data_IF_825584206978
#
_entry.id   IF_825584206978
#
_cell.length_a   1.000
_cell.length_b   1.000
_cell.length_c   1.000
_cell.angle_alpha   90.00
_cell.angle_beta   90.00
_cell.angle_gamma   90.00
#
_symmetry.space_group_name_H-M   'P 1'
#
loop_
_entity.id
_entity.type
_entity.pdbx_description
1 polymer ?
#
# COMPACT_ATOMS: atom_id res chain seq x y z
N UNK A 1 25.36 2.80 109.31
CA UNK A 1 25.58 3.43 107.69
C UNK A 1 24.73 3.38 107.23
N UNK A 2 24.64 4.19 105.82
CA UNK A 2 23.38 5.23 105.29
C UNK A 2 22.98 3.97 103.91
N UNK A 3 21.44 4.36 103.64
CA UNK A 3 20.55 3.80 102.77
C UNK A 3 20.55 4.21 101.38
N UNK A 4 19.45 3.34 100.61
CA UNK A 4 19.19 4.13 99.70
C UNK A 4 19.65 4.78 98.58
N UNK A 5 19.86 4.08 96.76
CA UNK A 5 19.89 4.53 96.03
C UNK A 5 18.13 4.82 95.08
N UNK A 6 18.17 6.17 94.64
CA UNK A 6 16.82 5.92 94.13
C UNK A 6 16.69 5.76 92.67
N UNK A 7 15.90 5.78 91.89
CA UNK A 7 15.40 5.26 90.62
C UNK A 7 14.35 6.19 89.89
N UNK A 8 14.98 6.46 88.60
CA UNK A 8 13.69 7.49 87.82
C UNK A 8 14.18 7.13 86.09
N UNK A 9 14.03 6.45 84.67
CA UNK A 9 12.61 6.62 84.28
C UNK A 9 12.96 6.73 82.80
N UNK A 10 12.98 6.15 81.88
CA UNK A 10 13.10 6.15 80.48
C UNK A 10 11.38 6.99 79.65
N UNK A 11 12.46 7.95 79.15
CA UNK A 11 11.75 9.07 78.62
C UNK A 11 11.92 8.95 77.24
N UNK A 12 10.85 8.52 76.12
CA UNK A 12 11.31 9.05 74.69
C UNK A 12 11.23 10.28 74.66
N UNK A 13 11.68 10.89 73.37
CA UNK A 13 10.56 11.71 72.43
C UNK A 13 11.17 11.29 71.15
N UNK A 14 10.23 10.95 70.02
CA UNK A 14 10.05 11.10 68.29
C UNK A 14 10.44 12.26 67.82
N UNK A 15 10.99 11.82 66.87
CA UNK A 15 10.79 13.05 65.18
C UNK A 15 11.37 12.27 63.78
N UNK A 16 10.79 12.16 62.97
CA UNK A 16 10.94 12.57 62.01
C UNK A 16 11.21 11.39 60.48
N UNK A 17 10.12 10.74 60.49
CA UNK A 17 9.90 9.87 59.27
C UNK A 17 10.42 11.12 58.18
N UNK A 18 11.73 11.13 57.39
CA UNK A 18 11.41 11.41 55.94
C UNK A 18 11.06 10.47 54.57
N UNK A 19 10.46 10.86 53.80
CA UNK A 19 10.37 9.88 52.76
C UNK A 19 11.56 9.91 51.58
N UNK A 20 12.20 9.03 51.19
CA UNK A 20 13.31 8.98 50.37
C UNK A 20 12.85 9.58 49.46
N UNK A 21 14.13 10.97 48.90
CA UNK A 21 13.78 11.56 47.94
C UNK A 21 14.09 10.78 46.58
N UNK A 22 12.84 10.86 45.68
CA UNK A 22 12.40 10.30 44.30
C UNK A 22 13.31 10.51 43.98
N UNK A 23 14.95 9.89 43.07
CA UNK A 23 16.11 10.41 42.18
C UNK A 23 15.19 10.75 40.26
N UNK A 24 15.42 11.79 39.91
CA UNK A 24 15.11 11.82 38.43
C UNK A 24 15.35 10.70 37.84
N UNK A 25 14.60 9.58 36.85
CA UNK A 25 14.91 8.64 36.18
C UNK A 25 15.75 9.98 35.14
N UNK A 26 16.69 9.08 34.81
CA UNK A 26 17.84 9.57 33.74
C UNK A 26 16.74 9.56 32.01
N UNK A 27 16.78 11.32 31.57
CA UNK A 27 16.12 10.80 30.48
C UNK A 27 16.24 10.23 29.36
N UNK A 28 15.42 9.16 28.87
CA UNK A 28 15.44 8.08 27.79
C UNK A 28 15.85 8.49 26.49
N UNK A 29 17.30 8.30 26.36
CA UNK A 29 18.01 8.62 25.07
C UNK A 29 17.02 8.10 24.29
N UNK A 30 16.48 8.85 23.06
CA UNK A 30 15.62 8.11 22.59
C UNK A 30 16.28 7.88 21.14
N UNK A 31 17.05 7.26 21.27
CA UNK A 31 18.33 5.95 20.34
C UNK A 31 17.00 5.89 19.33
N UNK A 32 17.13 6.63 17.92
CA UNK A 32 16.58 6.25 16.69
C UNK A 32 17.59 5.10 16.38
N UNK A 33 17.45 4.24 16.40
CA UNK A 33 18.33 2.54 15.72
C UNK A 33 17.61 2.55 14.62
N UNK A 34 18.26 2.77 13.64
CA UNK A 34 17.69 2.45 12.38
C UNK A 34 16.92 1.16 12.18
N UNK A 35 17.02 0.35 12.72
CA UNK A 35 16.58 -1.30 12.97
C UNK A 35 15.77 -1.94 13.33
N UNK A 36 14.99 -1.02 14.09
CA UNK A 36 14.55 -1.19 15.00
C UNK A 36 12.66 -0.44 14.40
N UNK A 37 11.73 -1.86 13.87
CA UNK A 37 10.39 -1.16 13.21
C UNK A 37 9.85 -0.78 14.53
N UNK A 38 9.21 0.30 14.15
CA UNK A 38 7.96 1.35 15.33
C UNK A 38 6.88 -0.05 15.60
N UNK A 39 6.84 0.37 16.86
CA UNK A 39 5.84 -0.49 17.12
C UNK A 39 4.31 -0.12 16.49
N UNK A 40 4.25 1.76 15.99
CA UNK A 40 3.07 1.18 15.31
C UNK A 40 2.83 0.77 13.85
N UNK A 41 4.04 0.62 13.01
CA UNK A 41 4.63 -0.48 11.84
C UNK A 41 3.98 -1.66 12.30
N UNK A 42 4.39 -2.46 13.40
CA UNK A 42 4.21 -3.88 13.85
C UNK A 42 1.98 -3.66 13.62
N UNK A 43 1.52 -2.47 14.40
CA UNK A 43 0.17 -3.37 14.12
C UNK A 43 -0.70 -2.75 13.00
N UNK A 44 -0.11 -1.97 11.88
CA UNK A 44 -0.49 -1.79 10.47
C UNK A 44 0.16 -2.36 9.34
N UNK A 45 0.70 -3.53 9.94
CA UNK A 45 0.76 -4.51 8.68
C UNK A 45 -0.23 -4.92 8.05
N UNK A 46 -0.06 -5.26 6.53
CA UNK A 46 -1.60 -6.00 5.76
C UNK A 46 -1.38 -6.81 6.23
N UNK A 47 -2.66 -7.43 6.01
CA UNK A 47 -3.24 -9.09 6.27
C UNK A 47 -2.05 -9.92 5.50
N UNK A 48 -2.07 -11.56 5.75
CA UNK A 48 -1.39 -12.36 5.15
C UNK A 48 -2.05 -12.80 3.63
N UNK A 49 -1.07 -12.53 2.55
CA UNK A 49 -1.73 -12.72 1.28
C UNK A 49 -2.44 -14.41 1.22
N UNK A 50 -3.33 -14.60 0.37
CA UNK A 50 -4.00 -15.99 0.78
C UNK A 50 -3.54 -16.88 -0.77
N UNK A 51 -3.14 -15.96 -1.70
CA UNK A 51 -2.55 -16.73 -2.82
C UNK A 51 -3.74 -16.74 -4.33
N UNK A 52 -5.05 -15.33 -3.68
CA UNK A 52 -6.19 -14.94 -4.94
C UNK A 52 -5.34 -14.17 -6.05
N UNK A 53 -5.16 -15.04 -6.94
CA UNK A 53 -4.62 -13.94 -8.47
C UNK A 53 -5.89 -12.65 -9.11
N UNK A 54 -4.89 -11.60 -10.07
CA UNK A 54 -6.00 -10.63 -10.30
C UNK A 54 -5.80 -9.79 -9.06
N UNK A 55 -6.94 -9.14 -8.95
CA UNK A 55 -7.21 -7.82 -8.54
C UNK A 55 -6.55 -7.88 -6.91
N UNK A 56 -6.91 -8.93 -6.56
CA UNK A 56 -6.34 -9.14 -4.85
C UNK A 56 -5.03 -8.86 -4.69
N UNK A 57 -4.51 -9.61 -5.66
CA UNK A 57 -3.22 -9.63 -5.56
C UNK A 57 -2.23 -8.17 -5.82
N UNK A 58 -3.14 -7.44 -6.68
CA UNK A 58 -2.45 -5.69 -6.89
C UNK A 58 -3.30 -5.24 -5.54
N UNK A 59 -4.45 -5.51 -4.71
CA UNK A 59 -4.62 -4.85 -3.65
C UNK A 59 -3.60 -5.07 -2.77
N UNK A 60 -3.47 -6.48 -2.46
CA UNK A 60 -1.78 -7.11 -1.57
C UNK A 60 -0.68 -5.94 -1.73
N UNK A 61 -0.74 -6.40 -2.95
CA UNK A 61 0.70 -5.41 -3.36
C UNK A 61 0.57 -3.51 -2.90
N UNK A 62 -0.25 -2.92 -3.31
CA UNK A 62 -0.49 -1.57 -2.88
C UNK A 62 -0.63 -1.82 -1.74
N UNK A 63 -0.88 -2.35 -0.94
CA UNK A 63 -1.16 -2.25 0.87
C UNK A 63 0.38 -2.55 1.22
N UNK A 64 1.36 -3.42 0.66
CA UNK A 64 2.32 -3.52 1.03
C UNK A 64 3.24 -2.13 0.96
N UNK A 65 2.98 -1.24 -0.25
CA UNK A 65 3.78 -0.38 -0.84
C UNK A 65 3.28 0.77 0.43
N UNK A 66 2.20 0.69 0.39
CA UNK A 66 1.55 1.96 1.08
C UNK A 66 2.56 1.73 2.47
N UNK A 67 2.18 0.42 2.82
CA UNK A 67 3.30 0.06 4.31
C UNK A 67 4.33 0.04 4.71
N UNK A 68 5.43 0.05 3.56
CA UNK A 68 6.93 0.47 3.34
C UNK A 68 6.88 1.82 3.24
N UNK A 69 6.24 2.68 2.64
CA UNK A 69 6.23 3.91 2.78
C UNK A 69 5.93 5.11 3.69
N UNK A 70 4.77 4.71 4.59
CA UNK A 70 5.01 4.84 6.16
C UNK A 70 5.81 4.62 7.09
N UNK A 71 7.07 3.86 6.69
CA UNK A 71 8.06 3.86 7.45
C UNK A 71 9.35 3.95 6.89
N UNK A 72 9.11 4.13 5.90
CA UNK A 72 10.27 3.91 4.94
C UNK A 72 11.69 4.03 5.40
N UNK A 73 12.01 4.85 6.42
CA UNK A 73 13.51 5.15 6.87
C UNK A 73 13.78 3.15 7.77
N UNK A 74 12.72 2.41 8.11
CA UNK A 74 12.75 1.56 9.22
C UNK A 74 13.24 0.00 7.87
N UNK A 75 12.51 0.44 6.86
CA UNK A 75 12.32 -1.26 5.46
C UNK A 75 13.49 -0.25 4.59
N UNK A 76 14.73 -1.07 4.39
CA UNK A 76 15.40 -1.67 3.57
C UNK A 76 15.21 -2.21 2.33
N UNK A 77 15.75 -2.52 1.12
CA UNK A 77 15.35 -3.22 0.30
C UNK A 77 15.06 -4.55 0.62
N UNK A 78 16.13 -5.37 1.48
CA UNK A 78 16.36 -6.71 2.39
C UNK A 78 15.23 -7.27 3.24
N UNK A 79 15.04 -6.15 4.14
CA UNK A 79 13.91 -6.23 4.84
C UNK A 79 12.42 -6.11 4.37
N UNK A 80 11.94 -4.97 3.42
CA UNK A 80 11.20 -5.52 2.36
C UNK A 80 10.58 -6.28 2.13
N UNK A 81 11.54 -6.87 1.48
CA UNK A 81 11.89 -8.78 0.74
C UNK A 81 11.33 -9.69 1.54
N UNK A 82 11.83 -9.54 2.79
CA UNK A 82 11.37 -10.47 3.81
C UNK A 82 10.61 -10.48 4.41
N UNK A 83 10.12 -9.14 4.83
CA UNK A 83 8.71 -8.64 5.02
C UNK A 83 7.77 -9.07 4.55
N UNK A 84 7.80 -8.93 2.85
CA UNK A 84 6.72 -9.49 2.14
C UNK A 84 6.28 -10.88 1.83
N UNK A 85 7.54 -11.19 1.94
CA UNK A 85 7.34 -13.28 1.80
C UNK A 85 7.23 -13.66 2.88
N UNK A 86 7.53 -13.04 4.00
CA UNK A 86 7.11 -13.67 5.64
C UNK A 86 5.47 -13.07 5.39
N UNK A 87 4.88 -12.25 4.64
CA UNK A 87 3.72 -11.88 4.38
C UNK A 87 2.92 -12.98 3.79
N UNK A 88 3.24 -13.48 2.95
CA UNK A 88 2.82 -14.84 2.31
C UNK A 88 1.63 -15.87 3.01
N UNK A 89 0.79 -16.01 2.91
CA UNK A 89 -0.15 -16.47 3.87
C UNK A 89 -0.33 -18.20 3.52
N UNK A 90 -1.11 -18.86 3.93
CA UNK A 90 -0.99 -20.62 3.34
C UNK A 90 -1.28 -21.44 2.15
N UNK A 91 -1.47 -22.21 1.59
CA UNK A 91 -1.89 -22.37 0.54
C UNK A 91 -0.61 -21.82 -0.50
N UNK A 92 -1.01 -21.43 -1.77
CA UNK A 92 -0.16 -21.14 -3.10
C UNK A 92 0.50 -20.54 -2.92
N UNK A 93 0.19 -19.20 -1.89
CA UNK A 93 1.13 -17.92 -1.00
C UNK A 93 2.46 -18.64 -0.78
N UNK A 94 2.12 -19.29 0.36
CA UNK A 94 3.25 -20.00 0.96
C UNK A 94 4.06 -21.00 0.04
N UNK A 95 3.72 -21.57 -0.56
CA UNK A 95 4.23 -22.39 -1.66
C UNK A 95 5.12 -21.63 -2.65
N UNK A 96 4.71 -20.34 -3.15
CA UNK A 96 5.37 -20.00 -4.14
C UNK A 96 6.59 -19.25 -3.03
N UNK A 97 6.53 -18.31 -1.80
CA UNK A 97 7.29 -17.89 -1.28
C UNK A 97 8.60 -18.19 -0.29
N UNK A 98 8.40 -19.35 -0.41
CA UNK A 98 9.04 -20.70 0.62
C UNK A 98 10.54 -20.87 -0.31
N UNK A 99 10.51 -20.90 -1.24
CA UNK A 99 11.76 -21.31 -1.94
C UNK A 99 12.67 -19.95 -2.26
N UNK A 100 11.87 -18.79 -1.92
CA UNK A 100 12.31 -17.51 -2.32
C UNK A 100 12.98 -17.05 -0.40
N UNK A 101 12.71 -17.41 0.68
CA UNK A 101 12.30 -17.23 1.61
C UNK A 101 13.68 -18.10 2.45
N UNK A 102 13.98 -19.67 1.30
CA UNK A 102 14.86 -20.43 1.62
C UNK A 102 16.25 -19.85 1.01
N UNK A 103 16.56 -19.10 -0.04
CA UNK A 103 17.75 -18.09 -0.69
C UNK A 103 17.92 -17.33 0.03
N UNK A 104 17.15 -16.22 1.08
CA UNK A 104 17.09 -15.16 1.70
C UNK A 104 17.84 -15.38 2.78
N UNK A 105 17.81 -16.81 3.64
CA UNK A 105 18.59 -17.81 4.71
C UNK A 105 19.84 -17.72 4.52
N UNK A 106 19.44 -18.36 3.18
CA UNK A 106 21.00 -19.38 2.87
C UNK A 106 22.18 -18.14 1.95
N UNK A 107 21.88 -16.94 2.02
CA UNK A 107 22.29 -16.10 1.79
C UNK A 107 22.45 -15.80 0.29
N UNK A 108 21.85 -16.86 -0.89
CA UNK A 108 22.25 -17.16 -1.74
C UNK A 108 21.29 -16.20 -3.14
N UNK A 109 22.32 -15.40 -3.64
CA UNK A 109 21.81 -14.51 -4.61
C UNK A 109 20.83 -15.31 -5.87
N UNK A 110 19.77 -14.29 -6.30
CA UNK A 110 18.60 -14.28 -6.99
C UNK A 110 18.07 -13.38 -7.69
N UNK A 111 17.73 -13.36 -9.06
CA UNK A 111 17.42 -12.22 -9.68
C UNK A 111 15.73 -11.78 -8.95
N UNK A 112 15.27 -12.72 -8.91
CA UNK A 112 13.93 -12.21 -8.04
C UNK A 112 14.28 -11.46 -7.03
N UNK A 113 15.42 -11.81 -6.25
CA UNK A 113 16.04 -10.93 -4.98
C UNK A 113 16.83 -10.28 -4.77
N UNK A 114 17.09 -9.43 -5.84
CA UNK A 114 17.99 -8.67 -6.40
C UNK A 114 17.81 -7.15 -5.79
N UNK A 115 16.71 -6.93 -5.68
CA UNK A 115 15.59 -5.58 -4.74
C UNK A 115 14.11 -5.80 -5.10
N UNK A 116 13.80 -4.99 -4.05
CA UNK A 116 12.58 -4.67 -3.83
C UNK A 116 11.66 -4.72 -5.18
N UNK A 117 11.97 -4.00 -6.33
CA UNK A 117 11.22 -4.34 -7.73
C UNK A 117 11.50 -5.17 -8.63
N UNK A 118 12.34 -5.70 -8.65
CA UNK A 118 12.26 -7.13 -8.90
C UNK A 118 11.77 -8.76 -8.44
N UNK A 119 11.27 -8.67 -7.13
CA UNK A 119 9.88 -9.00 -6.31
C UNK A 119 8.68 -8.90 -6.72
N UNK A 120 8.99 -7.65 -6.81
CA UNK A 120 7.27 -7.03 -7.23
C UNK A 120 6.82 -7.57 -8.38
N UNK A 121 7.62 -7.11 -9.69
CA UNK A 121 7.74 -8.00 -11.06
C UNK A 121 7.28 -9.23 -11.50
N UNK A 122 8.04 -9.89 -10.04
CA UNK A 122 8.11 -11.54 -9.96
C UNK A 122 6.25 -11.90 -9.21
N UNK A 123 6.02 -11.15 -8.22
CA UNK A 123 4.81 -11.67 -7.57
C UNK A 123 3.95 -11.29 -9.13
N UNK A 124 3.92 -9.82 -9.43
CA UNK A 124 3.07 -9.56 -10.35
C UNK A 124 2.79 -10.91 -11.54
N UNK A 125 3.92 -11.35 -11.84
CA UNK A 125 4.16 -12.05 -12.88
C UNK A 125 2.85 -13.57 -12.41
N UNK A 126 3.19 -13.75 -11.44
CA UNK A 126 2.94 -15.22 -10.85
C UNK A 126 1.34 -14.79 -10.05
N UNK A 127 1.18 -13.71 -9.14
CA UNK A 127 -0.33 -13.12 -9.22
C UNK A 127 -1.43 -12.95 -9.65
N UNK A 128 -0.57 -11.96 -10.92
CA UNK A 128 -1.62 -10.79 -11.75
C UNK A 128 -2.97 -11.55 -12.48
N UNK A 129 -3.46 -11.12 -12.89
CA UNK A 129 -4.12 -11.57 -14.11
C UNK A 129 -3.94 -11.58 -15.57
N UNK A 130 -3.33 -12.43 -15.84
CA UNK A 130 -2.57 -12.75 -17.42
C UNK A 130 -3.66 -11.93 -18.72
N UNK A 131 -5.25 -12.18 -18.54
CA UNK A 131 -6.01 -11.51 -19.55
C UNK A 131 -6.31 -9.98 -18.79
N UNK A 132 -5.99 -9.62 -18.06
CA UNK A 132 -6.66 -8.17 -17.39
C UNK A 132 -6.54 -7.33 -18.66
N UNK A 133 -5.43 -7.44 -19.52
CA UNK A 133 -5.35 -5.93 -20.64
C UNK A 133 -6.27 -6.85 -21.59
N UNK A 134 -6.45 -8.05 -22.18
CA UNK A 134 -6.84 -8.42 -23.39
C UNK A 134 -8.50 -8.13 -22.91
N UNK A 135 -9.15 -8.39 -21.74
CA UNK A 135 -10.28 -8.21 -21.25
C UNK A 135 -10.57 -6.72 -21.28
N UNK A 136 -9.52 -5.31 -20.70
CA UNK A 136 -9.68 -4.38 -21.43
C UNK A 136 -10.16 -3.84 -22.42
N UNK A 137 -9.20 -4.49 -23.20
CA UNK A 137 -9.16 -4.25 -24.57
C UNK A 137 -10.55 -4.41 -25.33
N UNK A 138 -11.25 -5.88 -25.45
CA UNK A 138 -12.09 -6.50 -25.58
C UNK A 138 -13.47 -5.33 -25.11
N UNK A 139 -13.57 -5.06 -23.50
CA UNK A 139 -14.35 -3.93 -23.12
C UNK A 139 -14.54 -2.51 -23.95
N UNK A 140 -13.36 -2.55 -24.00
CA UNK A 140 -13.43 -0.93 -24.04
C UNK A 140 -13.71 -0.60 -25.72
N UNK A 141 -13.58 -1.60 -26.74
CA UNK A 141 -14.09 -1.77 -27.94
C UNK A 141 -15.52 -1.99 -28.23
N UNK A 142 -16.23 -3.00 -27.10
CA UNK A 142 -17.22 -2.80 -26.65
C UNK A 142 -18.26 -2.31 -26.19
N UNK A 143 -18.18 -0.91 -25.43
CA UNK A 143 -18.30 -0.15 -24.76
C UNK A 143 -19.26 0.52 -25.81
N UNK A 144 -20.37 0.74 -25.30
CA UNK A 144 -21.51 1.66 -26.11
C UNK A 144 -22.35 2.54 -24.99
N UNK A 145 -22.27 3.69 -25.03
CA UNK A 145 -23.38 4.44 -24.92
C UNK A 145 -24.64 4.23 -24.62
N UNK A 146 -25.25 3.25 -23.76
CA UNK A 146 -26.67 2.79 -23.55
C UNK A 146 -27.29 3.83 -22.43
N UNK A 147 -27.02 4.10 -21.86
CA UNK A 147 -27.38 5.24 -21.12
C UNK A 147 -27.04 6.59 -21.36
N UNK A 148 -26.50 7.08 -19.71
CA UNK A 148 -26.06 8.46 -19.48
C UNK A 148 -24.85 8.60 -20.33
N UNK A 149 -24.36 10.12 -20.48
CA UNK A 149 -23.14 10.53 -21.20
C UNK A 149 -21.82 10.00 -20.23
N UNK A 150 -22.09 10.40 -18.77
CA UNK A 150 -21.44 10.67 -17.58
C UNK A 150 -21.27 8.85 -16.81
N UNK A 151 -22.28 7.90 -17.62
CA UNK A 151 -21.88 6.79 -17.06
C UNK A 151 -21.19 6.14 -17.88
N UNK A 152 -20.99 6.22 -19.57
CA UNK A 152 -20.52 6.08 -20.79
C UNK A 152 -19.01 6.22 -19.74
N UNK A 153 -18.38 7.69 -19.84
CA UNK A 153 -17.47 8.00 -19.71
C UNK A 153 -16.51 7.55 -18.32
N UNK A 154 -17.23 7.38 -17.86
CA UNK A 154 -16.39 6.51 -16.44
C UNK A 154 -16.11 5.29 -16.50
N UNK A 155 -17.48 4.43 -17.25
CA UNK A 155 -16.49 3.42 -17.88
C UNK A 155 -15.54 3.40 -18.37
N UNK A 156 -15.55 4.46 -19.52
CA UNK A 156 -14.41 4.33 -20.52
C UNK A 156 -12.99 4.53 -19.70
N UNK A 157 -12.90 5.76 -18.80
CA UNK A 157 -11.94 6.14 -17.95
C UNK A 157 -11.10 4.63 -17.26
N UNK A 158 -11.99 4.15 -16.67
CA UNK A 158 -12.03 2.91 -15.98
C UNK A 158 -11.14 2.25 -16.66
N UNK A 159 -11.45 1.63 -17.93
CA UNK A 159 -11.12 0.71 -19.20
C UNK A 159 -9.53 1.10 -19.37
N UNK A 160 -9.33 3.10 -19.29
CA UNK A 160 -8.14 3.71 -20.53
C UNK A 160 -7.09 3.18 -19.40
N UNK A 161 -7.47 2.98 -17.79
CA UNK A 161 -6.17 3.18 -16.64
C UNK A 161 -5.36 1.90 -16.49
N UNK A 162 -6.39 0.80 -17.30
CA UNK A 162 -5.79 -0.60 -17.55
C UNK A 162 -4.77 -0.62 -18.87
N UNK A 163 -5.03 0.29 -19.89
CA UNK A 163 -4.50 0.13 -21.16
C UNK A 163 -3.29 1.14 -21.62
N UNK A 164 -2.16 1.04 -21.46
CA UNK A 164 -1.35 1.80 -22.65
C UNK A 164 -1.19 2.34 -23.96
N UNK A 165 -2.51 2.93 -24.15
CA UNK A 165 -2.85 3.24 -25.84
C UNK A 165 -2.47 4.46 -25.61
N UNK A 166 -2.24 5.40 -26.98
CA UNK A 166 -2.16 6.54 -26.92
C UNK A 166 -3.39 7.12 -27.02
N UNK A 167 -3.25 8.53 -27.03
CA UNK A 167 -4.36 9.69 -26.89
C UNK A 167 -5.58 9.52 -28.14
N UNK A 168 -5.14 9.18 -29.57
CA UNK A 168 -5.21 9.23 -30.40
C UNK A 168 -6.62 8.09 -30.42
N UNK A 169 -5.81 6.42 -30.43
CA UNK A 169 -6.61 5.75 -30.17
C UNK A 169 -7.82 6.00 -29.37
N UNK A 170 -7.06 6.59 -28.10
CA UNK A 170 -8.27 6.63 -27.04
C UNK A 170 -10.03 6.93 -27.96
N UNK A 171 -9.45 8.44 -28.45
CA UNK A 171 -10.34 8.87 -28.98
C UNK A 171 -11.23 8.51 -30.27
N UNK A 172 -10.43 7.69 -31.11
CA UNK A 172 -11.45 6.78 -31.56
C UNK A 172 -12.24 5.99 -31.51
N UNK A 173 -11.67 4.86 -30.50
CA UNK A 173 -12.91 4.03 -29.47
C UNK A 173 -13.61 4.43 -28.64
N UNK A 174 -13.06 5.82 -28.46
CA UNK A 174 -14.44 6.90 -27.54
C UNK A 174 -15.59 7.26 -28.25
N UNK A 175 -15.67 7.96 -29.32
CA UNK A 175 -16.23 9.06 -30.50
C UNK A 175 -17.34 7.06 -31.22
N UNK A 176 -16.64 6.23 -31.51
CA UNK A 176 -17.26 5.14 -31.93
C UNK A 176 -18.30 4.58 -31.09
N UNK A 177 -18.26 4.59 -29.70
CA UNK A 177 -18.95 4.14 -28.94
C UNK A 177 -20.20 4.87 -28.11
N UNK A 178 -20.07 5.93 -28.72
CA UNK A 178 -21.13 7.10 -28.21
C UNK A 178 -22.33 6.80 -28.87
N UNK A 179 -23.31 7.58 -28.49
CA UNK A 179 -25.33 7.32 -29.31
C UNK A 179 -25.27 7.90 -30.28
N UNK A 180 -26.00 7.19 -31.76
CA UNK A 180 -25.58 7.49 -32.68
C UNK A 180 -26.54 9.29 -33.18
N UNK A 181 -27.06 9.76 -32.13
CA UNK A 181 -27.62 11.16 -31.95
C UNK A 181 -26.54 12.04 -31.60
N UNK A 182 -25.68 11.51 -30.58
CA UNK A 182 -24.30 12.43 -30.06
C UNK A 182 -23.79 12.20 -31.00
N UNK A 183 -23.22 11.21 -31.74
CA UNK A 183 -22.34 11.43 -32.99
C UNK A 183 -22.97 12.18 -34.08
N UNK A 184 -23.85 12.43 -34.34
CA UNK A 184 -24.38 13.45 -35.30
C UNK A 184 -24.42 14.79 -34.74
N UNK A 185 -24.64 15.26 -33.57
CA UNK A 185 -24.34 16.58 -33.28
C UNK A 185 -22.88 16.80 -32.96
N UNK A 186 -22.08 16.04 -32.84
CA UNK A 186 -20.48 15.73 -32.88
C UNK A 186 -20.00 15.74 -34.33
N UNK A 187 -20.36 15.50 -35.13
CA UNK A 187 -20.24 15.75 -35.99
C UNK A 187 -20.72 17.34 -36.85
N UNK A 188 -22.10 17.69 -36.11
CA UNK A 188 -22.51 18.95 -36.79
C UNK A 188 -21.41 20.39 -36.12
N UNK A 189 -21.08 19.50 -34.76
CA UNK A 189 -20.44 20.95 -34.16
C UNK A 189 -19.05 20.89 -34.53
N UNK A 190 -18.27 20.20 -35.28
CA UNK A 190 -16.73 19.55 -35.66
C UNK A 190 -16.95 20.25 -37.35
N UNK A 191 -18.06 20.51 -37.84
CA UNK A 191 -17.95 21.48 -38.89
C UNK A 191 -17.83 22.92 -38.50
N UNK A 192 -18.25 23.42 -37.56
CA UNK A 192 -18.26 24.73 -37.18
C UNK A 192 -17.88 24.81 -36.20
N UNK A 193 -16.91 23.93 -35.46
CA UNK A 193 -15.87 25.13 -35.18
C UNK A 193 -14.61 23.77 -35.03
N UNK A 194 -13.11 23.64 -35.30
CA UNK A 194 -11.86 23.42 -35.50
C UNK A 194 -11.88 22.10 -34.46
N UNK A 195 -12.94 20.94 -33.95
CA UNK A 195 -12.83 20.05 -32.75
C UNK A 195 -11.41 19.18 -32.71
N UNK A 196 -10.80 19.30 -34.33
CA UNK A 196 -9.62 18.74 -34.90
C UNK A 196 -8.43 18.50 -33.20
N UNK A 197 -8.56 19.69 -32.72
CA UNK A 197 -7.36 20.04 -31.66
C UNK A 197 -7.99 19.59 -30.15
N UNK A 198 -9.49 19.16 -29.91
CA UNK A 198 -10.13 18.91 -28.25
C UNK A 198 -9.23 17.68 -28.32
N UNK A 199 -9.12 17.72 -26.91
CA UNK A 199 -8.24 16.87 -26.02
C UNK A 199 -9.12 15.70 -25.59
N UNK A 200 -8.77 14.51 -25.01
CA UNK A 200 -10.21 13.82 -24.66
C UNK A 200 -10.54 13.87 -23.37
N UNK A 201 -10.00 14.46 -22.46
CA UNK A 201 -10.89 15.70 -21.60
C UNK A 201 -11.87 16.61 -22.20
N UNK A 202 -11.59 17.16 -23.13
CA UNK A 202 -12.66 18.10 -23.96
C UNK A 202 -13.48 17.06 -24.18
N UNK A 203 -13.50 16.13 -24.93
CA UNK A 203 -14.47 15.34 -25.23
C UNK A 203 -15.29 14.32 -24.28
N UNK A 204 -14.69 13.99 -23.07
CA UNK A 204 -15.65 14.03 -22.10
C UNK A 204 -15.98 14.47 -20.97
N UNK A 205 -15.69 16.11 -21.02
CA UNK A 205 -16.30 17.25 -20.69
C UNK A 205 -17.95 17.57 -21.39
N UNK A 206 -17.97 17.58 -22.47
CA UNK A 206 -18.72 18.17 -23.07
C UNK A 206 -20.15 17.23 -23.33
N UNK A 207 -19.92 15.90 -23.48
CA UNK A 207 -20.73 14.46 -23.88
C UNK A 207 -20.26 13.33 -22.93
#
# INVERSE_FOLDING_TARGET
>A
MTSLSPRTSIGTPSRGNTPPLRTPKPPKKRGSTKDEIPKGARAKKPEAFNGKRGQEAEIFLMKMEIYFNDYGTAFDNNRKMATFLTNMGEGEAAKWAKPLLRKILDKEPHEYLANWNALKNTFLLAFSDPMKKERAIQNIHKLQQTGSAQHYVTAFRTLMQELDWDKHAFIDVFKKGLKNNVQQELLKATITQDTSTFSLEKWMEVY
#
